data_IF_296359778457
#
_entry.id   IF_296359778457
#
_cell.length_a   1.000
_cell.length_b   1.000
_cell.length_c   1.000
_cell.angle_alpha   90.00
_cell.angle_beta   90.00
_cell.angle_gamma   90.00
#
_symmetry.space_group_name_H-M   'P 1'
#
loop_
_entity.id
_entity.type
_entity.pdbx_description
1 polymer ?
#
# COMPACT_ATOMS: atom_id res chain seq x y z
N UNK A 1 18.70 12.48 -0.68
CA UNK A 1 18.45 11.28 -1.71
C UNK A 1 18.45 9.89 -1.58
N UNK A 2 17.50 9.17 -1.26
CA UNK A 2 18.01 7.71 -1.86
C UNK A 2 18.18 7.19 -2.68
N UNK A 3 19.52 6.38 -2.41
CA UNK A 3 20.34 6.45 -3.64
C UNK A 3 20.89 4.58 -3.21
N UNK A 4 20.07 3.81 -5.02
CA UNK A 4 20.15 2.53 -4.28
C UNK A 4 21.35 1.91 -4.57
N UNK A 5 21.85 1.18 -4.20
CA UNK A 5 23.58 0.50 -4.68
C UNK A 5 23.13 0.31 -6.10
N UNK A 6 24.41 1.22 -6.75
CA UNK A 6 24.85 1.25 -8.00
C UNK A 6 24.88 -0.65 -8.32
N UNK A 7 24.03 -0.83 -9.52
CA UNK A 7 24.71 -2.17 -10.37
C UNK A 7 26.21 -1.92 -10.29
N UNK A 8 26.31 -3.20 -11.22
CA UNK A 8 27.68 -3.15 -12.35
C UNK A 8 27.75 -2.00 -12.98
N UNK A 9 28.66 -1.23 -13.34
CA UNK A 9 29.27 0.38 -14.00
C UNK A 9 28.31 0.88 -15.01
N UNK A 10 28.11 -0.32 -15.66
CA UNK A 10 27.66 0.06 -16.99
C UNK A 10 26.14 -0.59 -17.23
N UNK A 11 25.50 -0.71 -15.97
CA UNK A 11 23.78 -1.61 -16.32
C UNK A 11 23.31 0.35 -15.66
N UNK A 12 22.73 0.63 -16.34
CA UNK A 12 21.25 1.65 -16.25
C UNK A 12 20.84 1.53 -14.54
N UNK A 13 20.32 2.47 -14.19
CA UNK A 13 20.06 2.34 -13.22
C UNK A 13 18.33 2.31 -12.64
N UNK A 14 18.20 1.74 -11.51
CA UNK A 14 16.78 1.50 -11.92
C UNK A 14 15.88 2.69 -11.62
N UNK A 15 14.49 2.52 -12.53
CA UNK A 15 13.93 3.82 -12.80
C UNK A 15 14.13 5.14 -13.24
N UNK A 16 15.80 4.76 -13.98
CA UNK A 16 15.64 5.86 -15.05
C UNK A 16 15.79 6.10 -16.39
N UNK A 17 14.34 5.23 -16.27
CA UNK A 17 13.91 5.09 -18.15
C UNK A 17 12.55 4.68 -17.96
N UNK A 18 11.78 4.72 -19.25
CA UNK A 18 10.96 3.81 -19.28
C UNK A 18 11.16 2.57 -19.56
N UNK A 19 12.39 2.07 -20.59
CA UNK A 19 12.95 0.74 -20.84
C UNK A 19 13.45 0.05 -19.64
N UNK A 20 14.16 1.20 -18.42
CA UNK A 20 14.19 1.03 -17.08
C UNK A 20 14.05 1.28 -16.01
N UNK A 21 12.02 0.40 -15.70
CA UNK A 21 10.92 1.41 -14.59
C UNK A 21 11.76 1.07 -13.42
N UNK A 22 11.03 1.33 -12.54
CA UNK A 22 10.63 0.70 -10.97
C UNK A 22 10.30 -0.77 -10.76
N UNK A 23 10.70 -1.39 -10.70
CA UNK A 23 9.80 -3.13 -10.78
C UNK A 23 9.40 -3.28 -9.41
N UNK A 24 7.73 -3.21 -9.25
CA UNK A 24 7.37 -3.40 -7.71
C UNK A 24 7.07 -4.96 -7.57
N UNK A 25 8.03 -5.85 -7.15
CA UNK A 25 8.07 -7.34 -6.90
C UNK A 25 6.60 -7.39 -5.68
N UNK A 26 6.33 -8.35 -5.99
CA UNK A 26 4.78 -8.40 -4.57
C UNK A 26 3.75 -6.92 -4.76
N UNK A 27 3.53 -6.29 -5.69
CA UNK A 27 2.98 -5.63 -5.28
C UNK A 27 1.66 -5.74 -6.59
N UNK A 28 0.40 -5.50 -6.56
CA UNK A 28 -0.79 -5.61 -7.35
C UNK A 28 -0.76 -4.20 -7.82
N UNK A 29 -1.43 -4.10 -9.00
CA UNK A 29 -1.73 -2.65 -9.58
C UNK A 29 -3.13 -2.33 -9.06
N UNK A 30 -4.01 -3.27 -8.35
CA UNK A 30 -5.39 -2.76 -7.70
C UNK A 30 -4.93 -2.21 -6.30
N UNK A 31 -3.84 -3.20 -5.56
CA UNK A 31 -3.41 -2.74 -4.54
C UNK A 31 -2.88 -1.13 -4.55
N UNK A 32 -1.64 -0.89 -5.26
CA UNK A 32 -1.29 0.35 -5.03
C UNK A 32 -2.01 1.59 -6.19
N UNK A 33 -3.00 1.25 -6.91
CA UNK A 33 -3.77 2.15 -7.05
C UNK A 33 -4.76 2.63 -6.15
N UNK A 34 -5.38 1.62 -5.05
CA UNK A 34 -5.91 1.74 -3.60
C UNK A 34 -5.11 2.56 -2.58
N UNK A 35 -3.99 2.26 -2.77
CA UNK A 35 -2.61 2.85 -2.07
C UNK A 35 -2.51 4.52 -2.40
N UNK A 36 -2.62 4.98 -3.57
CA UNK A 36 -2.32 6.23 -3.84
C UNK A 36 -3.84 6.98 -3.89
N UNK A 37 -4.69 6.60 -4.14
CA UNK A 37 -6.37 7.00 -4.19
C UNK A 37 -6.23 7.64 -1.94
N UNK A 38 -5.80 6.61 -1.37
CA UNK A 38 -5.65 6.89 0.00
C UNK A 38 -4.55 7.85 0.37
N UNK A 39 -3.34 8.38 -0.74
CA UNK A 39 -2.86 9.13 0.54
C UNK A 39 -3.21 10.91 -0.62
N UNK A 40 -3.93 10.52 -1.86
CA UNK A 40 -4.16 11.78 -2.50
C UNK A 40 -5.75 12.36 -2.30
N UNK A 41 -6.41 11.42 -1.78
CA UNK A 41 -8.16 11.27 -1.90
C UNK A 41 -7.65 12.26 -0.77
N UNK A 42 -6.96 12.49 0.15
CA UNK A 42 -6.98 13.04 1.43
C UNK A 42 -7.81 14.09 2.22
N UNK A 43 -8.26 14.73 0.98
CA UNK A 43 -9.34 15.85 0.90
C UNK A 43 -10.69 15.42 0.53
N UNK A 44 -11.22 13.91 -0.29
CA UNK A 44 -12.42 13.44 0.03
C UNK A 44 -12.64 13.13 1.16
N UNK A 45 -14.06 13.48 1.39
CA UNK A 45 -15.27 13.24 2.88
C UNK A 45 -15.02 11.83 3.01
N UNK A 46 -15.18 10.69 1.92
CA UNK A 46 -15.77 9.59 2.72
C UNK A 46 -14.76 8.43 1.54
N UNK A 47 -13.73 7.68 2.12
CA UNK A 47 -12.74 6.57 1.58
C UNK A 47 -13.58 5.47 1.66
N UNK A 48 -13.90 4.96 0.23
CA UNK A 48 -14.63 3.78 -0.15
C UNK A 48 -14.08 2.89 0.60
N UNK A 49 -14.51 2.11 1.21
CA UNK A 49 -14.21 0.44 2.09
C UNK A 49 -13.56 -0.33 1.71
N UNK A 50 -13.56 -0.53 -0.15
CA UNK A 50 -13.25 -1.26 -1.42
C UNK A 50 -11.56 -0.88 -1.21
N UNK A 51 -11.24 0.32 -0.61
CA UNK A 51 -9.97 1.03 -1.05
C UNK A 51 -8.86 -0.04 0.19
N UNK A 52 -9.94 0.15 1.22
CA UNK A 52 -8.89 -0.04 2.77
C UNK A 52 -8.07 -1.33 2.75
N UNK A 53 -8.80 -2.59 2.08
CA UNK A 53 -7.70 -3.67 2.88
C UNK A 53 -6.70 -3.58 1.17
N UNK A 54 -6.84 -3.29 0.20
CA UNK A 54 -5.99 -3.58 -0.82
C UNK A 54 -4.85 -2.12 -0.36
N UNK A 55 -5.55 -1.29 -0.04
CA UNK A 55 -4.08 -0.22 0.84
C UNK A 55 -3.41 -0.72 1.77
N UNK A 56 -4.10 -1.37 2.33
CA UNK A 56 -3.57 -1.24 4.11
C UNK A 56 -2.51 -2.85 3.57
N UNK A 57 -2.48 -3.78 2.56
CA UNK A 57 -1.34 -4.49 2.30
C UNK A 57 0.14 -4.18 1.86
N UNK A 58 -0.01 -2.79 1.07
CA UNK A 58 0.79 -2.02 0.64
C UNK A 58 1.57 -0.95 1.61
N UNK A 59 0.60 -0.30 2.61
CA UNK A 59 1.62 0.06 3.96
C UNK A 59 1.90 -0.68 5.07
N UNK A 60 1.39 -1.92 4.73
CA UNK A 60 1.91 -2.89 5.83
C UNK A 60 3.33 -3.39 5.67
N UNK A 61 3.39 -3.74 3.82
CA UNK A 61 4.49 -4.30 3.37
C UNK A 61 5.83 -2.99 3.30
N UNK A 62 5.31 -2.01 3.43
CA UNK A 62 6.25 -1.30 3.74
C UNK A 62 6.12 -0.45 4.71
N UNK A 63 6.00 -1.15 6.05
CA UNK A 63 5.68 -0.31 7.21
C UNK A 63 5.40 1.01 7.57
N UNK A 64 4.79 1.59 6.60
CA UNK A 64 3.95 2.86 6.85
C UNK A 64 3.09 2.91 8.08
N UNK A 65 3.94 3.35 9.18
CA UNK A 65 3.27 3.27 10.32
C UNK A 65 2.02 4.07 10.59
N UNK A 66 2.37 5.43 10.26
CA UNK A 66 0.99 6.51 10.54
C UNK A 66 -0.08 6.30 9.52
N UNK A 67 0.21 5.18 8.42
CA UNK A 67 -1.34 5.64 7.09
C UNK A 67 -1.45 3.86 8.18
N UNK A 68 -1.07 3.31 8.40
CA UNK A 68 -1.30 1.93 9.60
C UNK A 68 -2.22 1.99 10.45
N UNK A 69 -1.87 3.41 10.99
CA UNK A 69 -2.57 4.00 12.22
C UNK A 69 -3.57 4.72 11.98
N UNK A 70 -3.89 5.23 10.52
CA UNK A 70 -4.96 6.14 9.88
C UNK A 70 -6.24 4.93 9.29
N UNK A 71 -5.24 3.73 8.45
CA UNK A 71 -6.68 2.95 7.89
C UNK A 71 -7.07 2.29 8.96
N UNK A 72 -6.66 1.65 9.90
CA UNK A 72 -6.67 0.63 10.86
C UNK A 72 -8.26 0.44 11.72
N UNK A 73 -8.52 1.96 12.33
CA UNK A 73 -9.86 2.58 12.70
C UNK A 73 -10.61 2.60 11.90
N UNK A 74 -10.39 3.08 10.17
CA UNK A 74 -11.52 2.95 8.94
C UNK A 74 -12.08 1.38 8.75
N UNK A 75 -10.98 0.28 8.95
CA UNK A 75 -11.25 -1.25 8.95
C UNK A 75 -12.20 -1.20 9.77
N UNK A 76 -11.75 -0.82 10.86
CA UNK A 76 -12.88 -1.53 11.80
C UNK A 76 -14.24 -0.70 11.93
N UNK A 77 -14.37 0.49 10.82
CA UNK A 77 -15.60 1.03 10.82
C UNK A 77 -16.48 0.49 9.68
N UNK A 78 -15.73 0.50 8.16
CA UNK A 78 -16.24 0.43 7.29
C UNK A 78 -16.11 -0.83 6.65
N UNK A 79 -15.71 -2.01 7.15
CA UNK A 79 -15.91 -3.05 6.31
C UNK A 79 -16.70 -3.92 7.45
N UNK A 80 -17.18 -4.55 6.23
CA UNK A 80 -18.39 -5.82 6.69
C UNK A 80 -17.83 -7.09 8.18
N UNK A 81 -18.03 -7.48 8.18
CA UNK A 81 -18.22 -8.52 9.49
C UNK A 81 -17.21 -9.76 8.63
N UNK A 82 -17.31 -9.90 7.87
CA UNK A 82 -16.64 -11.44 6.35
C UNK A 82 -15.38 -10.59 6.76
N UNK A 83 -15.22 -9.54 6.02
CA UNK A 83 -14.45 -8.69 5.33
C UNK A 83 -13.35 -8.11 6.42
N UNK A 84 -13.76 -8.07 7.83
CA UNK A 84 -13.48 -7.88 9.24
C UNK A 84 -12.64 -8.89 8.82
N UNK A 85 -13.02 -10.08 9.70
CA UNK A 85 -12.41 -11.62 9.79
C UNK A 85 -11.39 -11.91 8.98
N UNK A 86 -11.46 -11.42 7.78
CA UNK A 86 -10.46 -11.82 6.62
C UNK A 86 -8.80 -10.67 6.57
N UNK A 87 -9.34 -9.57 6.99
CA UNK A 87 -8.85 -8.42 7.51
C UNK A 87 -7.92 -9.11 8.53
N UNK A 88 -8.35 -9.25 9.42
CA UNK A 88 -7.50 -10.19 10.90
C UNK A 88 -6.48 -10.80 10.63
N UNK A 89 -7.02 -11.75 9.84
CA UNK A 89 -6.57 -13.14 9.70
C UNK A 89 -5.20 -12.87 9.10
N UNK A 90 -5.68 -11.96 7.92
CA UNK A 90 -4.57 -11.88 6.74
C UNK A 90 -3.64 -10.76 7.62
N UNK A 91 -3.86 -9.80 7.98
CA UNK A 91 -2.30 -9.11 9.17
C UNK A 91 -2.54 -9.11 10.24
N UNK A 92 -2.91 -10.50 11.05
CA UNK A 92 -2.67 -11.23 12.40
C UNK A 92 -3.03 -10.30 13.45
N UNK A 93 -4.18 -9.54 13.28
CA UNK A 93 -4.54 -8.84 14.25
C UNK A 93 -5.16 -9.61 14.89
N UNK A 94 -4.79 -9.51 16.51
CA UNK A 94 -5.47 -9.79 17.13
C UNK A 94 -6.83 -9.47 17.59
N UNK A 95 -8.13 -9.98 17.77
CA UNK A 95 -9.27 -9.13 18.25
C UNK A 95 -8.92 -8.56 19.87
#
# INVERSE_FOLDING_TARGET
MFKLPKGRADEPEEGSSPDHPIIMEGVTASDFVALLKVLYARNQPVLEASLIIPAFRLVNMWNFSELCTYLLPLAGKNLDDIDKIMFAREFRIKE
#
